data_IF_425081989568
#
_entry.id   IF_425081989568
#
_cell.length_a   1.000
_cell.length_b   1.000
_cell.length_c   1.000
_cell.angle_alpha   90.00
_cell.angle_beta   90.00
_cell.angle_gamma   90.00
#
_symmetry.space_group_name_H-M   'P 1'
#
loop_
_entity.id
_entity.type
_entity.pdbx_description
1 polymer ?
#
# COMPACT_ATOMS: atom_id res chain seq x y z
N UNK A 1 18.30 -16.64 -16.61
CA UNK A 1 17.57 -18.15 -16.32
C UNK A 1 18.57 -18.95 -16.50
N UNK A 2 19.85 -19.41 -15.94
CA UNK A 2 20.61 -19.62 -16.36
C UNK A 2 20.64 -21.48 -16.37
N UNK A 3 20.48 -22.08 -17.50
CA UNK A 3 20.15 -23.52 -17.49
C UNK A 3 21.84 -24.05 -17.73
N UNK A 4 21.76 -25.53 -16.90
CA UNK A 4 22.74 -26.32 -16.77
C UNK A 4 23.25 -26.63 -18.38
N UNK A 5 24.38 -27.18 -18.83
CA UNK A 5 24.76 -27.20 -19.84
C UNK A 5 23.96 -29.03 -20.55
N UNK A 6 23.88 -29.13 -19.29
CA UNK A 6 22.85 -30.94 -19.04
C UNK A 6 21.49 -30.74 -19.59
N UNK A 7 20.77 -29.54 -19.25
CA UNK A 7 19.55 -29.39 -19.36
C UNK A 7 19.39 -28.95 -20.78
N UNK A 8 20.75 -28.12 -21.61
CA UNK A 8 20.53 -27.92 -22.87
C UNK A 8 20.52 -29.03 -23.34
N UNK A 9 21.65 -30.13 -23.66
CA UNK A 9 21.87 -31.18 -24.10
C UNK A 9 20.35 -32.13 -24.38
N UNK A 10 19.79 -32.04 -23.05
CA UNK A 10 18.31 -33.32 -23.14
C UNK A 10 17.30 -32.25 -24.04
N UNK A 11 17.60 -30.94 -24.10
CA UNK A 11 16.30 -30.43 -25.46
C UNK A 11 16.62 -30.22 -26.55
N UNK A 12 18.33 -30.25 -26.64
CA UNK A 12 18.88 -30.57 -28.01
C UNK A 12 18.40 -32.04 -28.69
N UNK A 13 18.82 -32.61 -27.62
CA UNK A 13 18.47 -34.04 -28.07
C UNK A 13 16.96 -34.23 -28.57
N UNK A 14 16.00 -34.42 -27.81
CA UNK A 14 14.63 -34.05 -27.92
C UNK A 14 13.75 -33.33 -29.10
N UNK A 15 14.69 -32.30 -29.44
CA UNK A 15 14.65 -31.35 -30.37
C UNK A 15 15.00 -32.03 -32.33
N UNK A 16 16.15 -32.65 -31.75
CA UNK A 16 16.52 -33.62 -33.19
C UNK A 16 15.84 -35.19 -33.32
N UNK A 17 16.05 -35.36 -32.00
CA UNK A 17 15.08 -36.68 -32.30
C UNK A 17 13.18 -36.28 -32.97
N UNK A 18 12.95 -35.73 -32.45
CA UNK A 18 11.61 -35.08 -33.08
C UNK A 18 11.48 -34.69 -34.74
N UNK A 19 12.84 -34.04 -35.19
CA UNK A 19 12.57 -34.05 -36.38
C UNK A 19 13.18 -35.26 -37.21
N UNK A 20 14.04 -35.84 -36.41
CA UNK A 20 14.08 -36.89 -37.26
C UNK A 20 12.82 -38.66 -38.18
N UNK A 21 11.80 -37.99 -37.07
CA UNK A 21 10.24 -38.69 -37.32
C UNK A 21 8.97 -37.86 -37.57
N UNK A 22 9.72 -36.69 -38.55
CA UNK A 22 8.44 -36.32 -39.54
C UNK A 22 7.54 -35.58 -38.65
N UNK A 23 7.15 -35.07 -37.38
CA UNK A 23 7.17 -34.24 -36.82
C UNK A 23 7.08 -32.52 -36.68
N UNK A 24 6.52 -32.00 -37.92
CA UNK A 24 7.20 -30.67 -38.38
C UNK A 24 5.74 -29.88 -37.20
N UNK A 25 4.65 -30.66 -37.28
CA UNK A 25 3.56 -30.35 -36.67
C UNK A 25 3.66 -29.94 -35.33
N UNK A 26 3.86 -31.02 -34.75
CA UNK A 26 3.95 -31.09 -33.12
C UNK A 26 5.18 -29.91 -32.60
N UNK A 27 6.01 -30.18 -33.53
CA UNK A 27 7.46 -29.05 -33.25
C UNK A 27 6.73 -27.47 -33.15
N UNK A 28 5.93 -27.29 -34.34
CA UNK A 28 5.13 -25.72 -34.23
C UNK A 28 4.68 -25.91 -32.90
N UNK A 29 3.64 -26.74 -32.26
CA UNK A 29 2.80 -26.39 -31.45
C UNK A 29 3.23 -26.74 -30.05
N UNK A 30 4.46 -27.32 -29.51
CA UNK A 30 5.22 -27.07 -28.67
C UNK A 30 6.13 -25.94 -28.60
N UNK A 31 6.63 -25.09 -30.14
CA UNK A 31 6.95 -23.74 -30.10
C UNK A 31 5.74 -23.35 -29.83
N UNK A 32 4.60 -23.22 -29.91
CA UNK A 32 3.42 -22.46 -29.43
C UNK A 32 2.92 -22.67 -27.84
N UNK A 33 3.37 -23.29 -27.20
CA UNK A 33 3.08 -23.25 -25.45
C UNK A 33 2.58 -22.03 -25.37
N UNK A 34 2.02 -21.52 -24.14
CA UNK A 34 2.02 -20.19 -23.95
C UNK A 34 2.63 -19.66 -23.21
N UNK A 35 3.64 -18.57 -23.76
CA UNK A 35 4.45 -18.05 -23.05
C UNK A 35 4.03 -17.60 -21.17
N UNK A 36 4.23 -17.98 -20.48
CA UNK A 36 4.10 -17.76 -19.15
C UNK A 36 4.74 -16.50 -19.02
N UNK A 37 3.85 -15.20 -18.73
CA UNK A 37 4.59 -14.30 -17.86
C UNK A 37 4.66 -13.97 -16.64
N UNK A 38 5.68 -13.75 -15.98
CA UNK A 38 6.02 -13.74 -14.73
C UNK A 38 5.08 -12.82 -14.03
N UNK A 39 4.75 -12.32 -12.56
CA UNK A 39 4.43 -11.81 -11.90
C UNK A 39 5.26 -11.39 -11.01
N UNK A 40 5.61 -10.00 -10.65
CA UNK A 40 6.45 -9.68 -8.96
C UNK A 40 5.07 -8.31 -8.75
N UNK A 41 5.43 -7.99 -7.94
CA UNK A 41 4.78 -7.14 -6.57
C UNK A 41 5.72 -5.60 -7.02
N UNK A 42 5.59 -4.45 -6.56
CA UNK A 42 5.97 -3.80 -6.69
C UNK A 42 7.17 -3.44 -6.00
N UNK A 43 7.64 -4.32 -4.88
CA UNK A 43 8.97 -3.96 -4.22
C UNK A 43 9.78 -4.98 -4.71
N UNK A 44 9.30 -6.12 -5.84
CA UNK A 44 9.92 -7.01 -6.14
C UNK A 44 10.30 -8.66 -5.56
N UNK A 45 9.64 -8.59 -4.04
CA UNK A 45 10.14 -9.56 -3.11
C UNK A 45 9.02 -10.85 -3.07
N UNK A 46 7.74 -10.33 -3.65
CA UNK A 46 7.20 -11.59 -4.04
C UNK A 46 6.69 -11.35 -5.50
N UNK A 47 6.70 -12.87 -6.06
CA UNK A 47 6.76 -13.53 -7.85
C UNK A 47 6.43 -14.64 -7.90
N UNK A 48 5.66 -14.70 -8.58
CA UNK A 48 4.81 -15.83 -9.19
C UNK A 48 5.18 -16.28 -10.96
N UNK A 49 4.37 -17.11 -11.35
CA UNK A 49 4.32 -17.66 -13.03
C UNK A 49 3.04 -18.69 -13.14
N UNK A 50 1.95 -17.49 -13.12
CA UNK A 50 0.77 -18.02 -13.06
C UNK A 50 0.27 -18.60 -14.33
N UNK A 51 -0.46 -19.63 -14.82
CA UNK A 51 -1.05 -20.76 -15.37
C UNK A 51 -1.62 -19.58 -16.52
N UNK A 52 -2.47 -18.36 -15.90
CA UNK A 52 -3.00 -17.58 -17.24
C UNK A 52 -3.29 -16.23 -16.47
N UNK A 53 -3.10 -15.01 -17.03
CA UNK A 53 -3.36 -13.90 -16.45
C UNK A 53 -4.22 -12.91 -17.36
N UNK A 54 -5.26 -12.60 -17.15
CA UNK A 54 -6.55 -12.29 -17.65
C UNK A 54 -6.81 -10.83 -16.87
N UNK A 55 -7.62 -9.96 -17.57
CA UNK A 55 -7.97 -8.76 -17.59
C UNK A 55 -9.76 -8.72 -18.18
N UNK A 56 -10.70 -9.13 -18.10
CA UNK A 56 -12.34 -9.14 -18.25
C UNK A 56 -12.75 -7.55 -18.73
N UNK A 57 -12.93 -7.42 -19.36
CA UNK A 57 -13.78 -5.69 -20.48
C UNK A 57 -15.21 -5.63 -19.32
N UNK A 58 -15.55 -6.37 -19.29
CA UNK A 58 -17.17 -6.38 -18.91
C UNK A 58 -17.55 -7.28 -18.12
N UNK A 59 -18.84 -7.43 -17.22
CA UNK A 59 -18.99 -8.35 -16.49
C UNK A 59 -19.18 -9.54 -16.72
N UNK A 60 -19.92 -9.61 -18.14
CA UNK A 60 -20.05 -10.98 -18.75
C UNK A 60 -19.34 -11.63 -18.82
N UNK A 61 -18.13 -11.25 -19.29
CA UNK A 61 -16.50 -11.71 -19.33
C UNK A 61 -16.23 -11.92 -18.19
N UNK A 62 -16.46 -11.10 -17.29
CA UNK A 62 -15.82 -11.18 -15.88
C UNK A 62 -16.57 -13.08 -15.33
N UNK A 63 -17.70 -12.69 -15.13
CA UNK A 63 -18.44 -14.16 -14.98
C UNK A 63 -18.04 -15.65 -15.38
N UNK A 64 -18.08 -15.31 -16.90
CA UNK A 64 -17.54 -16.42 -18.06
C UNK A 64 -16.19 -16.69 -17.08
N UNK A 65 -15.07 -16.04 -17.09
CA UNK A 65 -14.18 -16.62 -16.52
C UNK A 65 -14.06 -16.87 -15.07
N UNK A 66 -14.69 -16.77 -13.88
CA UNK A 66 -15.08 -17.07 -13.10
C UNK A 66 -15.50 -18.11 -12.89
N UNK A 67 -16.58 -18.36 -13.43
CA UNK A 67 -17.12 -19.58 -13.75
C UNK A 67 -16.55 -21.05 -14.29
N UNK A 68 -15.67 -20.19 -15.30
CA UNK A 68 -14.91 -21.53 -16.18
C UNK A 68 -13.83 -21.71 -15.55
N UNK A 69 -13.07 -21.41 -14.76
CA UNK A 69 -11.69 -21.01 -14.17
C UNK A 69 -11.64 -22.87 -13.28
N UNK A 70 -10.54 -23.30 -13.73
CA UNK A 70 -10.33 -24.34 -12.98
C UNK A 70 -8.95 -24.43 -12.29
N UNK A 71 -9.44 -23.99 -10.89
CA UNK A 71 -8.28 -23.63 -10.15
C UNK A 71 -8.16 -22.04 -9.71
N UNK A 72 -7.50 -21.88 -9.04
CA UNK A 72 -7.51 -21.01 -7.81
C UNK A 72 -7.39 -19.39 -8.73
N UNK A 73 -8.14 -18.41 -8.79
CA UNK A 73 -8.49 -17.55 -8.84
C UNK A 73 -7.68 -16.66 -8.60
N UNK A 74 -6.87 -15.40 -7.98
CA UNK A 74 -6.18 -14.13 -7.63
C UNK A 74 -6.08 -13.18 -8.27
N UNK A 75 -7.16 -12.04 -7.55
CA UNK A 75 -7.03 -10.49 -7.95
C UNK A 75 -6.32 -9.91 -7.91
N UNK A 76 -5.54 -8.90 -8.43
CA UNK A 76 -4.69 -8.42 -8.87
C UNK A 76 -4.94 -7.16 -9.17
N UNK A 77 -4.63 -6.28 -8.26
CA UNK A 77 -4.62 -4.37 -8.86
C UNK A 77 -3.15 -3.79 -9.41
N UNK A 78 -2.09 -3.24 -8.44
CA UNK A 78 -1.22 -2.63 -8.79
C UNK A 78 -0.27 -3.25 -8.38
N UNK A 79 -0.35 -4.78 -7.32
CA UNK A 79 0.70 -5.43 -6.93
C UNK A 79 1.49 -4.79 -5.51
N UNK A 80 0.93 -3.63 -4.99
CA UNK A 80 1.19 -3.15 -4.09
C UNK A 80 1.48 -3.69 -2.13
N UNK A 81 0.78 -4.50 -2.11
CA UNK A 81 0.99 -5.68 -0.62
C UNK A 81 2.38 -5.93 -0.83
N UNK A 82 3.08 -6.12 0.16
CA UNK A 82 4.34 -7.29 0.82
C UNK A 82 4.41 -8.50 0.88
N UNK A 83 2.87 -8.58 2.00
CA UNK A 83 3.12 -9.87 1.62
C UNK A 83 2.39 -11.02 0.67
N UNK A 84 2.58 -12.32 0.76
CA UNK A 84 2.34 -13.01 -0.32
C UNK A 84 0.91 -13.37 -0.15
N UNK A 85 -0.22 -12.03 -0.59
CA UNK A 85 -1.43 -12.67 -1.10
C UNK A 85 -1.89 -12.96 -2.18
N UNK A 86 -1.00 -12.38 -3.44
CA UNK A 86 -1.26 -12.47 -4.88
C UNK A 86 -0.76 -13.93 -5.17
N UNK A 87 0.36 -14.60 -4.73
CA UNK A 87 1.28 -15.19 -5.71
C UNK A 87 0.83 -16.27 -6.07
N UNK A 88 0.45 -16.86 -7.15
CA UNK A 88 -0.43 -18.44 -7.92
C UNK A 88 0.25 -18.71 -8.90
N UNK A 89 -0.05 -20.44 -9.02
CA UNK A 89 0.27 -21.37 -9.82
C UNK A 89 -0.92 -20.85 -10.61
N UNK A 90 -2.52 -20.48 -10.54
CA UNK A 90 -3.48 -20.39 -10.80
C UNK A 90 -3.34 -18.99 -11.75
N UNK A 91 -4.50 -18.66 -12.05
CA UNK A 91 -5.26 -17.41 -12.60
C UNK A 91 -4.65 -15.83 -11.77
N UNK A 92 -4.15 -15.37 -11.98
CA UNK A 92 -4.25 -13.81 -12.16
C UNK A 92 -5.17 -12.93 -12.38
N UNK A 93 -6.24 -12.29 -11.91
CA UNK A 93 -7.37 -11.30 -12.69
C UNK A 93 -7.23 -10.33 -12.15
N UNK A 94 -7.09 -9.55 -13.32
CA UNK A 94 -7.18 -8.00 -13.08
C UNK A 94 -8.52 -7.03 -13.21
N UNK A 95 -8.68 -6.39 -12.72
CA UNK A 95 -9.73 -5.45 -12.52
C UNK A 95 -9.70 -4.13 -13.48
N UNK A 96 -8.51 -4.17 -14.35
CA UNK A 96 -8.31 -2.81 -14.48
C UNK A 96 -9.17 -1.86 -15.60
N UNK A 97 -10.02 -2.82 -16.16
CA UNK A 97 -11.18 -2.12 -17.20
C UNK A 97 -12.67 -1.67 -16.34
N UNK A 98 -12.77 -2.00 -15.01
CA UNK A 98 -13.89 -1.89 -14.11
C UNK A 98 -13.09 -0.40 -13.08
N UNK A 99 -13.03 0.48 -14.19
CA UNK A 99 -12.29 1.60 -13.56
C UNK A 99 -12.82 2.81 -14.00
N UNK A 100 -12.43 3.80 -13.21
CA UNK A 100 -13.13 5.41 -13.31
C UNK A 100 -14.28 5.81 -12.31
N UNK A 101 -14.98 7.00 -12.00
CA UNK A 101 -16.24 7.50 -11.61
C UNK A 101 -17.28 6.95 -12.63
N UNK A 102 -18.22 6.46 -11.83
CA UNK A 102 -19.51 5.59 -12.06
C UNK A 102 -20.37 6.25 -12.34
N UNK A 103 -20.93 6.91 -11.03
CA UNK A 103 -22.20 8.17 -10.34
C UNK A 103 -21.72 8.75 -9.65
N UNK A 104 -22.16 9.65 -9.13
CA UNK A 104 -22.31 10.32 -7.65
C UNK A 104 -23.42 11.42 -7.34
N UNK A 105 -23.44 11.43 -6.00
CA UNK A 105 -24.80 12.21 -5.69
C UNK A 105 -24.18 13.35 -5.06
N UNK A 106 -24.26 14.65 -5.37
CA UNK A 106 -24.01 15.67 -4.75
C UNK A 106 -24.49 15.81 -3.65
N UNK A 107 -25.96 15.81 -3.12
CA UNK A 107 -26.77 16.09 -2.13
C UNK A 107 -26.15 15.29 -1.19
N UNK A 108 -25.63 13.54 -0.89
CA UNK A 108 -25.19 12.86 -0.05
C UNK A 108 -23.73 12.91 0.04
N UNK A 109 -22.88 13.87 -0.93
CA UNK A 109 -21.59 13.84 -1.22
C UNK A 109 -21.09 11.98 -1.34
N UNK A 110 -21.67 10.79 -2.19
CA UNK A 110 -21.30 10.07 -2.53
C UNK A 110 -20.74 9.93 -3.32
N UNK A 111 -20.01 8.48 -3.87
CA UNK A 111 -19.51 8.62 -5.26
C UNK A 111 -19.29 7.44 -5.43
N UNK A 112 -19.80 6.29 -6.78
CA UNK A 112 -19.30 5.29 -6.86
C UNK A 112 -18.21 5.18 -7.84
N UNK A 113 -17.48 4.47 -7.54
CA UNK A 113 -15.82 3.57 -8.80
C UNK A 113 -16.07 2.56 -9.14
N UNK A 114 -15.34 2.06 -10.27
CA UNK A 114 -14.65 0.53 -10.32
C UNK A 114 -13.71 0.62 -9.16
N UNK A 115 -13.79 -0.80 -9.19
CA UNK A 115 -12.67 -1.63 -7.95
C UNK A 115 -11.72 -1.33 -8.68
N UNK A 116 -11.06 -1.41 -9.91
CA UNK A 116 -10.14 -1.14 -10.37
C UNK A 116 -9.66 0.12 -10.64
N UNK A 117 -9.85 1.07 -10.31
CA UNK A 117 -9.49 2.22 -10.09
C UNK A 117 -8.70 2.89 -9.69
N UNK A 118 -7.54 3.31 -9.95
CA UNK A 118 -6.02 3.75 -9.16
C UNK A 118 -6.19 4.48 -8.00
N UNK A 119 -5.94 5.09 -7.10
CA UNK A 119 -6.66 5.51 -6.31
C UNK A 119 -5.82 7.59 -6.61
N UNK A 120 -4.94 7.30 -7.34
CA UNK A 120 -4.57 8.59 -8.08
C UNK A 120 -5.15 9.06 -8.62
N UNK A 121 -6.27 8.43 -9.31
CA UNK A 121 -7.11 9.21 -10.34
C UNK A 121 -8.39 9.82 -9.79
N UNK A 122 -8.53 8.77 -8.31
CA UNK A 122 -9.66 9.54 -7.81
C UNK A 122 -9.83 10.85 -6.94
N UNK A 123 -8.40 11.26 -6.64
CA UNK A 123 -8.66 12.50 -6.32
C UNK A 123 -9.57 13.67 -6.93
N UNK A 124 -8.41 13.86 -8.14
CA UNK A 124 -8.78 14.54 -9.37
C UNK A 124 -10.15 14.57 -9.98
N UNK A 125 -10.86 13.06 -9.62
CA UNK A 125 -12.23 13.22 -10.08
C UNK A 125 -12.99 13.45 -9.47
N UNK A 126 -12.84 13.04 -8.04
CA UNK A 126 -13.60 13.80 -6.94
C UNK A 126 -13.55 14.86 -6.57
N UNK A 127 -12.52 15.52 -6.94
CA UNK A 127 -12.78 17.62 -6.98
C UNK A 127 -13.03 17.91 -8.06
N UNK A 128 -13.40 17.04 -9.38
CA UNK A 128 -14.70 18.15 -10.01
C UNK A 128 -15.38 17.80 -10.21
N UNK A 129 -16.04 16.66 -9.21
CA UNK A 129 -17.38 17.32 -8.75
C UNK A 129 -18.00 17.60 -7.27
N UNK A 130 -16.67 18.75 -6.87
CA UNK A 130 -16.41 19.09 -5.68
C UNK A 130 -16.48 18.15 -4.50
N UNK A 131 -15.75 16.89 -4.52
CA UNK A 131 -16.01 15.96 -3.18
C UNK A 131 -14.53 15.72 -3.25
N UNK A 132 -14.29 15.56 -2.18
CA UNK A 132 -12.97 14.69 -1.52
C UNK A 132 -13.02 13.08 -0.63
N UNK A 133 -11.88 12.45 -0.45
CA UNK A 133 -12.29 11.32 0.41
C UNK A 133 -12.04 12.37 1.84
N UNK A 134 -12.30 11.39 2.72
CA UNK A 134 -12.05 12.17 4.33
C UNK A 134 -10.85 12.12 5.00
N UNK A 135 -10.33 11.28 4.43
CA UNK A 135 -8.67 11.22 4.26
C UNK A 135 -7.80 10.06 3.23
N UNK A 136 -6.87 9.98 3.34
CA UNK A 136 -6.40 9.26 2.35
C UNK A 136 -4.80 8.44 2.73
N UNK A 137 -3.94 7.70 2.12
CA UNK A 137 -2.67 7.16 2.60
C UNK A 137 -2.25 8.21 1.50
N UNK A 138 -0.53 8.08 2.55
CA UNK A 138 0.31 8.85 1.62
C UNK A 138 0.87 7.89 0.00
N UNK A 139 0.52 7.27 -0.11
CA UNK A 139 0.71 6.08 -1.49
C UNK A 139 -0.73 5.97 -2.08
N UNK A 140 -0.85 6.62 -3.18
CA UNK A 140 -1.81 6.65 -4.20
C UNK A 140 -1.60 5.12 -5.43
N UNK A 141 -0.55 4.53 -5.59
CA UNK A 141 -0.63 3.78 -6.80
C UNK A 141 -1.88 2.57 -6.37
N UNK A 142 -2.12 2.28 -5.41
CA UNK A 142 -3.10 0.85 -5.73
C UNK A 142 -4.63 1.11 -6.26
N UNK A 143 -5.16 -0.16 -6.39
CA UNK A 143 -6.49 0.59 -6.43
C UNK A 143 -7.56 0.21 -5.90
N UNK A 144 -8.56 0.61 -5.84
CA UNK A 144 -9.29 1.01 -5.13
C UNK A 144 -9.93 -0.28 -4.05
N UNK A 145 -10.26 -1.42 -4.84
CA UNK A 145 -10.36 -2.77 -4.52
C UNK A 145 -9.56 -3.18 -3.63
N UNK A 146 -8.32 -2.87 -4.42
CA UNK A 146 -6.94 -3.56 -3.38
C UNK A 146 -6.70 -2.89 -2.13
N UNK A 147 -6.67 -1.33 -2.04
CA UNK A 147 -6.61 -0.55 -0.94
C UNK A 147 -7.81 -1.26 0.10
N UNK A 148 -8.96 -1.15 -0.33
CA UNK A 148 -9.72 -1.55 0.67
C UNK A 148 -9.92 -3.04 1.38
N UNK A 149 -9.37 -3.79 0.30
CA UNK A 149 -8.99 -5.36 0.90
C UNK A 149 -8.35 -5.33 2.20
N UNK A 150 -7.03 -4.39 2.13
CA UNK A 150 -6.10 -4.63 3.12
C UNK A 150 -6.30 -3.84 4.24
N UNK A 151 -7.43 -3.08 4.32
CA UNK A 151 -7.66 -2.12 5.73
C UNK A 151 -6.61 -0.66 5.11
N UNK A 152 -6.05 -0.36 4.19
CA UNK A 152 -5.14 0.53 3.86
C UNK A 152 -5.73 2.00 4.73
N UNK A 153 -5.05 2.74 5.35
CA UNK A 153 -5.33 4.10 5.93
C UNK A 153 -4.23 4.89 5.78
N UNK A 154 -4.63 6.44 6.34
CA UNK A 154 -3.63 7.03 6.26
C UNK A 154 -3.41 7.56 7.63
N UNK A 155 -3.52 8.61 8.59
CA UNK A 155 -3.74 9.51 9.82
C UNK A 155 -4.50 9.97 10.06
N UNK A 156 -4.33 9.99 11.60
CA UNK A 156 -5.34 10.62 12.59
C UNK A 156 -6.28 10.21 13.05
N UNK A 157 -6.89 10.55 14.59
CA UNK A 157 -7.08 9.57 15.15
C UNK A 157 -8.90 10.13 15.09
N UNK A 158 -9.46 10.83 14.19
CA UNK A 158 -10.31 11.08 14.00
C UNK A 158 -11.22 10.09 12.38
N UNK A 159 -10.05 9.18 11.76
CA UNK A 159 -10.55 9.25 10.80
C UNK A 159 -9.97 7.39 10.82
N UNK A 160 -10.68 6.42 10.23
CA UNK A 160 -10.38 5.73 9.75
C UNK A 160 -9.37 4.83 8.50
N UNK A 161 -9.77 3.54 7.92
CA UNK A 161 -8.86 3.15 6.79
C UNK A 161 -10.30 3.54 5.62
N UNK A 162 -9.32 3.70 4.46
CA UNK A 162 -10.90 3.65 3.28
C UNK A 162 -11.59 2.46 3.47
N UNK A 163 -11.65 1.11 3.79
CA UNK A 163 -12.67 0.82 4.02
C UNK A 163 -14.02 1.16 4.99
N UNK A 164 -13.43 1.84 5.89
CA UNK A 164 -14.55 2.63 6.91
C UNK A 164 -15.02 3.54 5.90
N UNK A 165 -14.80 3.94 5.36
CA UNK A 165 -15.48 5.34 3.83
C UNK A 165 -16.39 4.55 2.80
N UNK A 166 -16.30 3.20 3.02
CA UNK A 166 -17.35 2.35 2.01
C UNK A 166 -18.89 2.57 2.65
N UNK A 167 -19.71 2.70 1.42
CA UNK A 167 -20.93 2.53 2.18
C UNK A 167 -22.01 1.71 0.92
N UNK A 168 -21.54 0.89 0.16
CA UNK A 168 -21.74 0.14 -0.90
C UNK A 168 -20.60 -0.37 -1.47
N UNK A 169 -20.87 -2.03 -1.82
CA UNK A 169 -20.44 -2.96 -2.75
C UNK A 169 -20.70 -3.73 -4.25
N UNK A 170 -20.52 -3.91 -4.95
CA UNK A 170 -20.87 -4.90 -5.90
C UNK A 170 -19.48 -5.83 -6.16
N UNK A 171 -19.87 -7.28 -5.72
CA UNK A 171 -19.16 -8.41 -5.93
C UNK A 171 -20.08 -9.16 -6.69
N UNK A 172 -18.79 -10.08 -7.16
CA UNK A 172 -18.93 -11.09 -8.23
C UNK A 172 -18.11 -12.47 -7.49
N UNK A 173 -19.31 -13.25 -7.11
CA UNK A 173 -18.76 -14.39 -6.18
C UNK A 173 -18.23 -15.59 -7.41
N UNK A 174 -17.43 -16.02 -6.42
CA UNK A 174 -16.61 -17.60 -7.26
C UNK A 174 -17.66 -18.65 -8.00
N UNK A 175 -19.21 -18.35 -7.72
CA UNK A 175 -20.28 -18.91 -8.26
C UNK A 175 -20.92 -18.17 -9.61
N UNK A 176 -20.18 -16.87 -9.35
CA UNK A 176 -20.83 -15.80 -10.41
C UNK A 176 -21.84 -14.93 -10.64
N UNK A 177 -22.32 -15.47 -9.51
CA UNK A 177 -23.29 -14.13 -8.85
C UNK A 177 -22.85 -12.73 -8.42
N UNK A 178 -23.81 -11.92 -9.17
CA UNK A 178 -23.41 -10.10 -9.02
C UNK A 178 -24.21 -9.87 -7.88
N UNK A 179 -23.50 -9.58 -6.67
CA UNK A 179 -24.20 -9.06 -5.18
C UNK A 179 -23.78 -7.40 -5.28
N UNK A 180 -25.17 -6.69 -5.22
CA UNK A 180 -24.79 -5.41 -4.91
C UNK A 180 -25.07 -5.28 -3.10
N UNK A 181 -24.41 -5.18 -2.12
CA UNK A 181 -24.53 -4.87 -1.04
C UNK A 181 -24.09 -3.69 -0.21
N UNK A 182 -25.16 -3.40 0.60
CA UNK A 182 -25.01 -2.12 1.11
C UNK A 182 -25.66 -2.68 2.68
N UNK A 183 -25.74 -1.47 3.87
CA UNK A 183 -26.06 -1.89 4.98
C UNK A 183 -27.68 -2.30 5.01
N UNK A 184 -28.27 -2.47 4.03
CA UNK A 184 -29.58 -3.01 4.08
C UNK A 184 -30.13 -4.10 3.03
N UNK A 185 -28.82 -4.00 2.21
CA UNK A 185 -28.98 -5.45 1.25
C UNK A 185 -27.79 -6.23 1.38
N UNK A 186 -27.60 -7.48 1.54
CA UNK A 186 -27.12 -8.19 1.95
C UNK A 186 -25.89 -7.69 3.16
N UNK A 187 -26.44 -7.14 4.37
CA UNK A 187 -25.61 -6.30 5.36
C UNK A 187 -24.68 -7.01 5.81
N UNK A 188 -24.77 -8.85 6.01
CA UNK A 188 -23.18 -9.13 6.79
C UNK A 188 -22.52 -9.82 5.81
N UNK A 189 -22.65 -9.39 3.93
CA UNK A 189 -21.78 -9.92 2.96
C UNK A 189 -20.97 -8.41 2.88
N UNK A 190 -21.61 -7.22 3.16
CA UNK A 190 -21.01 -5.89 3.18
C UNK A 190 -20.20 -5.99 4.29
N UNK A 191 -20.82 -5.96 5.74
CA UNK A 191 -20.11 -5.87 6.57
C UNK A 191 -18.37 -5.96 6.21
N UNK A 192 -18.56 -7.88 5.72
CA UNK A 192 -17.08 -8.52 5.88
C UNK A 192 -16.65 -8.29 4.54
N UNK A 193 -17.10 -7.50 3.55
CA UNK A 193 -16.60 -7.22 1.84
C UNK A 193 -16.00 -6.46 2.26
N UNK A 194 -16.11 -5.38 3.10
CA UNK A 194 -14.99 -4.22 2.93
C UNK A 194 -13.91 -4.40 3.02
N UNK A 195 -13.58 -5.44 3.65
CA UNK A 195 -11.69 -5.85 3.91
C UNK A 195 -11.77 -7.79 3.97
N UNK A 196 -11.57 -7.72 3.30
CA UNK A 196 -11.97 -9.52 2.39
C UNK A 196 -10.65 -10.01 1.79
N UNK A 197 -9.75 -9.50 1.63
CA UNK A 197 -8.23 -10.28 1.24
C UNK A 197 -8.70 -10.53 -0.11
N UNK A 198 -10.28 -10.38 -0.89
CA UNK A 198 -10.64 -10.91 -1.27
C UNK A 198 -11.08 -12.41 -1.46
N UNK A 199 -11.61 -12.90 -0.60
CA UNK A 199 -11.81 -14.17 0.03
C UNK A 199 -13.49 -14.46 -0.79
N UNK A 200 -14.10 -13.37 -0.75
CA UNK A 200 -15.66 -13.03 -0.69
C UNK A 200 -16.01 -13.17 -2.36
N UNK A 201 -14.95 -12.68 -3.18
CA UNK A 201 -15.40 -12.86 -4.53
C UNK A 201 -14.58 -11.26 -4.73
N UNK A 202 -14.88 -10.39 -6.14
CA UNK A 202 -14.51 -10.09 -6.89
C UNK A 202 -15.30 -8.55 -7.02
N UNK A 203 -14.72 -7.23 -6.21
CA UNK A 203 -15.31 -6.63 -5.92
C UNK A 203 -14.96 -5.44 -7.05
N UNK A 204 -16.47 -5.44 -8.00
CA UNK A 204 -16.16 -4.81 -9.21
C UNK A 204 -16.64 -3.46 -9.08
N UNK A 205 -17.29 -2.96 -8.35
CA UNK A 205 -17.81 -1.52 -7.51
C UNK A 205 -18.01 -1.63 -6.21
N UNK A 206 -17.16 0.44 -5.90
CA UNK A 206 -17.13 0.70 -4.56
C UNK A 206 -17.96 1.43 -4.49
N UNK A 207 -19.07 2.35 -3.39
CA UNK A 207 -19.48 3.46 -3.30
C UNK A 207 -19.08 4.19 -1.64
N UNK A 208 -18.51 5.55 -2.01
CA UNK A 208 -17.97 5.98 -0.98
C UNK A 208 -18.50 7.13 -0.27
N UNK A 209 -18.34 7.14 1.02
CA UNK A 209 -18.88 8.27 1.41
C UNK A 209 -17.55 9.46 1.43
N UNK A 210 -17.72 10.46 1.03
CA UNK A 210 -17.03 11.37 1.01
C UNK A 210 -17.71 12.87 1.63
N UNK A 211 -16.63 13.72 1.52
CA UNK A 211 -17.13 15.16 1.91
C UNK A 211 -16.37 16.14 0.93
N UNK A 212 -17.60 17.48 1.35
CA UNK A 212 -16.98 18.63 0.16
C UNK A 212 -15.12 18.76 0.10
N UNK A 213 -14.83 19.25 -0.96
CA UNK A 213 -13.60 19.47 -1.14
C UNK A 213 -13.20 20.66 -0.48
N UNK A 214 -11.62 19.99 -0.32
CA UNK A 214 -11.16 20.94 0.84
C UNK A 214 -9.38 21.07 0.61
N UNK A 215 -8.62 22.16 0.91
CA UNK A 215 -7.38 21.99 0.78
C UNK A 215 -6.67 22.03 2.27
N UNK A 216 -5.48 21.00 2.31
CA UNK A 216 -4.50 21.11 3.32
C UNK A 216 -3.33 21.83 3.56
N UNK A 217 -2.68 22.13 4.61
CA UNK A 217 -1.89 22.69 4.60
C UNK A 217 -0.77 21.10 5.51
N UNK A 218 0.27 20.83 5.21
CA UNK A 218 1.18 20.32 5.37
C UNK A 218 2.57 20.96 5.90
N UNK A 219 2.94 20.53 7.48
CA UNK A 219 3.51 21.53 7.58
C UNK A 219 5.09 20.12 8.68
N UNK A 220 5.98 20.10 8.52
CA UNK A 220 6.80 19.04 8.67
C UNK A 220 7.96 19.59 9.23
N UNK A 221 8.52 19.45 10.65
CA UNK A 221 10.04 19.89 11.08
C UNK A 221 10.39 18.60 11.75
N UNK A 222 11.68 18.90 12.36
CA UNK A 222 12.57 17.80 13.10
C UNK A 222 12.64 17.86 14.23
N UNK A 223 12.43 17.16 15.43
CA UNK A 223 12.26 16.84 16.85
C UNK A 223 13.01 15.93 17.40
N UNK A 224 13.24 15.84 19.02
CA UNK A 224 13.21 14.47 19.17
C UNK A 224 12.60 13.82 19.56
N UNK A 225 13.05 12.23 18.96
CA UNK A 225 11.50 11.07 19.01
C UNK A 225 10.68 11.06 20.68
N UNK A 226 12.01 11.49 21.51
CA UNK A 226 11.19 10.98 22.66
C UNK A 226 10.28 12.58 23.22
N UNK A 227 10.61 13.84 22.70
CA UNK A 227 9.92 14.50 23.06
C UNK A 227 8.60 14.18 22.19
N UNK A 228 9.02 14.30 20.94
CA UNK A 228 7.53 13.69 20.10
C UNK A 228 6.59 12.74 20.44
N UNK A 229 7.25 11.94 21.58
CA UNK A 229 6.32 10.54 22.11
C UNK A 229 5.91 10.94 23.70
N UNK A 230 6.36 11.92 24.16
CA UNK A 230 5.21 12.57 25.59
C UNK A 230 4.86 13.38 25.10
N UNK A 231 4.77 14.12 23.77
CA UNK A 231 3.33 15.24 23.18
C UNK A 231 2.36 14.45 22.35
N UNK A 232 2.37 13.17 22.05
CA UNK A 232 1.96 12.50 21.43
C UNK A 232 -0.15 12.79 21.53
N UNK A 233 0.25 13.26 22.97
CA UNK A 233 -1.94 13.41 23.21
C UNK A 233 -2.25 14.92 22.71
N UNK A 234 -0.56 16.14 22.76
CA UNK A 234 -1.34 16.61 22.18
C UNK A 234 -0.83 17.27 21.06
N UNK A 235 -0.11 16.49 20.09
CA UNK A 235 -0.12 16.43 19.00
C UNK A 235 -0.98 16.04 18.16
N UNK A 236 -1.87 14.62 18.75
CA UNK A 236 -2.97 14.56 17.89
C UNK A 236 -4.38 15.02 18.19
N UNK A 237 -4.30 15.90 19.30
CA UNK A 237 -5.69 16.08 19.62
C UNK A 237 -5.61 17.98 19.05
N UNK A 238 -4.51 18.56 18.59
CA UNK A 238 -4.52 19.88 18.09
C UNK A 238 -4.48 19.98 16.87
N UNK A 239 -3.50 18.42 15.81
CA UNK A 239 -3.81 18.78 14.89
C UNK A 239 -4.99 17.26 14.42
N UNK A 240 -5.47 17.70 12.93
CA UNK A 240 -7.05 16.63 12.34
C UNK A 240 -5.51 15.63 11.84
N UNK A 241 -4.55 15.67 11.34
CA UNK A 241 -3.56 14.38 10.89
C UNK A 241 -2.49 14.54 11.42
N UNK A 242 -1.68 13.79 12.38
CA UNK A 242 -0.49 13.60 12.72
C UNK A 242 0.54 12.55 12.62
N UNK A 243 1.06 12.88 12.01
CA UNK A 243 2.42 11.44 12.23
C UNK A 243 3.74 11.80 12.43
N UNK A 244 4.82 10.79 12.70
CA UNK A 244 5.95 11.26 12.48
C UNK A 244 6.58 9.89 11.85
N UNK A 245 7.75 10.13 11.32
CA UNK A 245 8.57 9.17 10.49
C UNK A 245 9.99 9.09 11.39
N UNK A 246 10.44 8.32 12.58
CA UNK A 246 11.15 7.74 13.15
C UNK A 246 12.80 7.50 12.54
N UNK A 247 13.53 8.17 12.32
CA UNK A 247 15.34 7.62 11.88
C UNK A 247 15.64 7.02 13.26
N UNK A 248 15.93 5.65 12.71
CA UNK A 248 16.67 4.68 13.35
C UNK A 248 17.77 4.78 13.67
N UNK A 249 18.37 4.85 14.93
CA UNK A 249 19.60 4.97 15.09
C UNK A 249 19.89 6.16 15.37
N UNK A 250 19.33 7.33 15.43
CA UNK A 250 19.28 8.75 15.65
C UNK A 250 18.10 8.68 17.05
N UNK A 251 18.33 9.72 17.09
CA UNK A 251 17.75 11.04 18.65
C UNK A 251 16.34 11.59 18.04
N UNK A 252 16.61 11.54 16.56
CA UNK A 252 15.05 12.79 16.01
C UNK A 252 14.30 11.64 15.11
N UNK A 253 13.55 11.95 14.85
CA UNK A 253 12.05 11.87 13.85
C UNK A 253 11.43 13.16 13.43
N UNK A 254 11.48 13.06 12.25
CA UNK A 254 10.22 14.40 11.35
C UNK A 254 8.82 13.95 11.44
N UNK A 255 8.52 15.22 12.14
CA UNK A 255 6.84 15.29 12.72
C UNK A 255 6.40 15.71 11.53
N UNK A 256 5.16 15.17 10.91
CA UNK A 256 4.07 15.61 9.81
C UNK A 256 2.98 16.09 10.49
N UNK A 257 2.24 17.33 9.90
CA UNK A 257 1.01 17.51 10.15
C UNK A 257 0.00 17.88 9.03
N UNK A 258 -0.98 17.48 8.68
CA UNK A 258 -1.57 18.14 8.00
C UNK A 258 -3.03 18.08 7.95
N UNK A 259 -3.03 19.83 8.39
CA UNK A 259 -4.57 20.83 8.90
C UNK A 259 -5.44 21.69 7.61
N UNK A 260 -6.95 21.64 7.50
CA UNK A 260 -7.78 22.33 6.93
C UNK A 260 -7.10 23.66 6.77
N UNK A 261 -6.85 24.35 5.70
CA UNK A 261 -6.93 25.25 5.69
C UNK A 261 -8.09 26.33 4.51
N UNK A 262 -8.12 27.19 4.42
CA UNK A 262 -8.33 28.26 3.12
C UNK A 262 -7.21 28.71 2.08
N UNK A 263 -6.33 28.93 3.01
CA UNK A 263 -4.96 30.15 2.79
C UNK A 263 -5.04 29.72 0.90
N UNK A 264 -4.12 30.34 0.34
CA UNK A 264 -3.96 29.87 -1.52
C UNK A 264 -3.09 28.54 -1.30
N UNK A 265 -2.96 27.79 -2.59
CA UNK A 265 -2.20 26.92 -2.81
C UNK A 265 -0.51 27.37 -2.78
N UNK A 266 0.15 26.46 -2.58
CA UNK A 266 1.76 26.47 -2.70
C UNK A 266 1.68 26.21 -4.27
N UNK A 267 3.32 26.60 -5.02
CA UNK A 267 3.53 25.96 -5.95
C UNK A 267 3.86 24.62 -5.69
N UNK A 268 3.14 23.58 -6.62
CA UNK A 268 3.62 22.24 -7.09
C UNK A 268 5.51 21.72 -6.59
N UNK A 269 5.83 20.80 -5.75
CA UNK A 269 6.85 20.36 -6.01
C UNK A 269 7.30 19.42 -6.66
N UNK A 270 9.03 18.92 -6.96
CA UNK A 270 8.94 18.15 -7.74
C UNK A 270 8.79 16.50 -7.29
N UNK A 271 8.36 16.11 -8.11
CA UNK A 271 8.48 13.88 -7.70
C UNK A 271 9.40 13.53 -6.68
N UNK A 272 10.87 14.15 -7.38
CA UNK A 272 12.09 14.04 -6.12
C UNK A 272 11.90 14.09 -4.87
N UNK A 273 11.25 15.44 -4.84
CA UNK A 273 11.27 16.22 -3.64
C UNK A 273 10.01 16.09 -2.55
N UNK A 274 8.93 15.24 -3.11
CA UNK A 274 7.79 14.99 -2.50
C UNK A 274 8.12 13.11 -1.77
N UNK A 275 7.44 13.03 -0.58
CA UNK A 275 7.20 11.92 -0.15
C UNK A 275 8.73 11.86 0.73
N UNK A 276 9.35 12.78 1.12
CA UNK A 276 10.84 12.79 1.74
C UNK A 276 11.93 11.54 1.21
N UNK A 277 11.80 11.79 -0.25
CA UNK A 277 12.33 10.80 -0.94
C UNK A 277 14.47 11.37 -1.07
N UNK A 278 14.40 12.50 -1.03
CA UNK A 278 15.30 13.40 -0.23
C UNK A 278 15.89 12.69 1.33
N UNK A 279 14.79 13.17 1.93
CA UNK A 279 15.37 12.96 3.50
C UNK A 279 15.57 11.31 3.51
N UNK A 280 15.33 10.39 3.21
CA UNK A 280 15.27 8.91 2.47
C UNK A 280 17.06 9.06 2.16
N UNK A 281 17.56 9.24 1.31
CA UNK A 281 18.60 9.33 -0.13
C UNK A 281 19.56 9.87 1.62
N UNK A 282 19.27 10.83 1.77
CA UNK A 282 20.37 11.45 3.07
C UNK A 282 20.26 10.64 4.05
N UNK A 283 19.34 10.10 4.46
CA UNK A 283 19.50 8.82 5.59
C UNK A 283 20.86 7.74 5.12
N UNK A 284 20.21 7.21 4.21
CA UNK A 284 21.11 6.33 3.12
C UNK A 284 22.18 6.48 3.19
N UNK A 285 23.01 7.99 2.84
CA UNK A 285 24.47 8.39 2.65
C UNK A 285 24.82 8.48 4.32
N UNK A 286 24.49 9.09 5.14
CA UNK A 286 25.19 9.14 6.46
C UNK A 286 25.14 7.81 7.00
N UNK A 287 24.34 7.02 7.27
CA UNK A 287 24.60 5.70 7.43
C UNK A 287 25.60 4.78 6.80
N UNK A 288 25.47 4.88 5.52
CA UNK A 288 26.90 4.16 4.79
C UNK A 288 28.05 4.92 5.45
N UNK A 289 28.43 6.39 5.88
CA UNK A 289 29.38 6.88 5.91
C UNK A 289 29.81 6.54 7.44
N UNK A 290 28.77 6.48 8.31
CA UNK A 290 29.10 6.08 9.49
C UNK A 290 28.59 4.54 10.25
N UNK A 291 28.92 3.38 9.06
CA UNK A 291 28.66 2.11 9.00
C UNK A 291 29.30 1.04 9.84
N UNK A 292 30.53 1.33 10.73
CA UNK A 292 31.52 0.94 11.21
C UNK A 292 31.53 1.18 12.77
N UNK A 293 31.11 2.51 12.36
CA UNK A 293 31.19 2.99 13.51
C UNK A 293 29.78 3.48 14.38
N UNK A 294 29.24 2.88 15.34
CA UNK A 294 27.86 3.02 15.79
C UNK A 294 27.43 4.53 16.43
N UNK A 295 28.41 4.94 17.54
CA UNK A 295 28.90 6.56 17.93
C UNK A 295 28.65 7.36 16.43
N UNK A 296 29.77 7.39 15.45
CA UNK A 296 29.91 8.14 13.91
C UNK A 296 28.36 8.27 13.65
N UNK A 297 27.95 6.75 13.24
CA UNK A 297 26.55 7.08 12.56
C UNK A 297 25.16 7.64 13.48
N UNK A 298 25.21 7.50 14.97
CA UNK A 298 24.34 8.00 15.68
C UNK A 298 24.71 9.84 15.56
N UNK A 299 26.03 10.47 15.16
CA UNK A 299 26.04 11.65 15.28
C UNK A 299 25.89 12.43 13.59
N UNK A 300 26.27 11.65 12.67
CA UNK A 300 25.66 11.68 11.79
C UNK A 300 24.47 11.68 11.30
N UNK A 301 23.79 10.93 11.83
CA UNK A 301 22.37 11.30 11.88
C UNK A 301 21.71 12.09 12.67
N UNK A 302 21.89 11.97 13.58
CA UNK A 302 21.40 13.37 14.61
C UNK A 302 21.76 14.70 13.76
N UNK A 303 22.94 14.79 12.48
CA UNK A 303 23.05 15.86 12.23
C UNK A 303 21.79 16.35 11.41
N UNK A 304 21.21 15.39 10.95
CA UNK A 304 19.50 15.74 9.74
C UNK A 304 19.12 16.72 10.37
N UNK A 305 18.93 17.21 11.72
CA UNK A 305 18.41 18.00 12.62
C UNK A 305 18.58 19.46 12.05
N UNK A 306 20.11 19.53 11.39
CA UNK A 306 20.53 21.09 10.74
C UNK A 306 20.41 21.23 9.33
N UNK A 307 19.88 20.27 8.63
CA UNK A 307 19.49 20.61 7.48
C UNK A 307 18.11 20.00 6.50
N UNK A 308 17.30 19.94 7.59
CA UNK A 308 15.92 19.47 7.18
C UNK A 308 15.66 20.94 7.75
N UNK A 309 14.93 21.18 6.60
CA UNK A 309 14.30 22.62 6.23
C UNK A 309 13.07 22.82 5.47
N UNK A 310 11.87 22.71 5.57
CA UNK A 310 10.53 22.35 5.26
C UNK A 310 9.71 23.11 5.17
N UNK A 311 9.41 23.52 3.95
CA UNK A 311 8.50 25.14 3.90
C UNK A 311 7.29 23.93 3.83
N UNK A 312 6.44 24.91 4.55
CA UNK A 312 4.66 24.55 4.62
C UNK A 312 4.06 24.46 3.10
N UNK A 313 3.48 23.62 2.67
CA UNK A 313 2.87 22.87 1.58
C UNK A 313 0.80 23.21 1.72
N UNK A 314 0.52 23.74 0.58
CA UNK A 314 -1.06 24.21 0.98
C UNK A 314 -1.52 23.68 -0.84
N UNK A 315 -2.55 22.48 -0.95
CA UNK A 315 -2.74 21.99 -1.83
C UNK A 315 -3.96 21.64 -1.42
N UNK A 316 -4.87 21.13 -2.85
CA UNK A 316 -5.84 20.55 -2.63
C UNK A 316 -5.59 18.98 -1.76
N UNK A 317 -7.01 18.31 -0.98
CA UNK A 317 -5.94 17.43 0.18
C UNK A 317 -5.47 16.01 -0.82
N UNK A 318 -5.61 15.82 -1.86
CA UNK A 318 -5.50 14.34 -2.74
C UNK A 318 -3.97 14.77 -3.00
N UNK A 319 -3.77 15.98 -3.37
CA UNK A 319 -2.22 16.16 -3.31
C UNK A 319 -1.34 16.63 -2.55
N UNK A 320 -1.88 16.58 -1.03
CA UNK A 320 -1.11 17.27 0.09
C UNK A 320 -1.17 15.59 0.72
N UNK A 321 -2.06 14.26 0.51
CA UNK A 321 -1.89 13.30 1.68
C UNK A 321 -0.92 12.38 0.13
N UNK A 322 -1.02 12.58 -0.71
CA UNK A 322 -0.27 11.48 -1.61
C UNK A 322 0.83 11.65 -2.30
N UNK A 323 1.90 11.02 -1.83
CA UNK A 323 3.31 11.27 -2.22
C UNK A 323 3.94 10.52 -2.69
N UNK A 324 4.44 10.90 -4.40
CA UNK A 324 5.34 9.78 -4.95
C UNK A 324 6.49 9.03 -4.37
N UNK A 325 6.56 7.99 -4.35
CA UNK A 325 7.73 7.08 -3.62
C UNK A 325 8.64 6.60 -4.88
N UNK A 326 9.91 7.43 -4.68
CA UNK A 326 11.04 7.20 -6.16
C UNK A 326 11.77 5.98 -5.21
N UNK A 327 11.80 5.72 -4.10
CA UNK A 327 12.97 4.57 -3.63
C UNK A 327 12.10 3.59 -2.97
N UNK A 328 12.37 2.04 -3.81
CA UNK A 328 11.83 0.72 -3.53
C UNK A 328 11.96 0.30 -2.08
N UNK A 329 11.07 -0.20 -1.52
CA UNK A 329 11.28 -0.85 -0.16
C UNK A 329 10.16 -2.37 0.10
N UNK A 330 10.77 -2.96 0.73
CA UNK A 330 9.99 -3.76 1.65
C UNK A 330 8.94 -3.20 2.89
N UNK A 331 7.99 -3.65 3.10
CA UNK A 331 7.35 -3.02 4.58
C UNK A 331 6.37 -3.84 5.66
N UNK A 332 6.38 -3.95 6.68
CA UNK A 332 6.14 -4.88 8.06
C UNK A 332 5.40 -4.05 9.06
N UNK A 333 3.73 -4.06 8.75
CA UNK A 333 3.20 -3.17 9.51
C UNK A 333 2.66 -3.69 10.99
N UNK A 334 2.25 -3.43 11.71
CA UNK A 334 1.18 -3.98 12.87
C UNK A 334 0.40 -2.79 13.36
N UNK A 335 -0.67 -3.09 13.95
CA UNK A 335 -1.67 -2.18 14.55
C UNK A 335 -2.09 -2.41 16.25
N UNK A 336 -1.07 -1.62 16.76
CA UNK A 336 -1.29 -1.69 18.64
C UNK A 336 -2.59 -1.06 19.22
N UNK A 337 -3.00 -1.19 20.23
CA UNK A 337 -3.81 -0.66 20.55
C UNK A 337 -3.32 1.10 21.19
N UNK A 338 -3.87 1.97 20.73
CA UNK A 338 -3.64 3.40 20.28
C UNK A 338 -2.55 3.99 21.93
N UNK A 339 -2.89 3.65 23.14
CA UNK A 339 -2.27 3.99 24.14
C UNK A 339 -1.21 2.56 24.32
N UNK A 340 -0.85 1.77 23.73
CA UNK A 340 0.61 0.81 23.66
C UNK A 340 1.50 1.52 22.69
N UNK A 341 1.40 2.66 21.96
CA UNK A 341 1.86 2.98 20.48
C UNK A 341 3.12 3.43 21.22
N UNK A 342 3.19 4.54 21.67
CA UNK A 342 4.98 5.23 22.44
C UNK A 342 5.44 4.10 23.13
N UNK A 343 5.06 2.91 24.14
CA UNK A 343 5.56 1.87 24.87
C UNK A 343 6.17 0.95 23.69
N UNK A 344 5.55 -0.03 22.60
CA UNK A 344 5.88 -0.36 21.51
C UNK A 344 6.76 0.29 20.63
N UNK A 345 6.96 1.54 20.05
CA UNK A 345 8.27 2.37 19.64
C UNK A 345 9.04 2.21 20.40
N UNK A 346 9.71 2.24 21.21
CA UNK A 346 10.32 2.55 22.56
C UNK A 346 11.05 1.22 22.67
N UNK A 347 10.46 0.32 22.93
CA UNK A 347 10.82 -1.36 22.66
C UNK A 347 11.54 -1.92 21.18
N UNK A 348 10.83 -1.45 20.24
CA UNK A 348 11.52 -1.76 19.07
C UNK A 348 12.60 -0.90 18.40
N UNK A 349 12.72 0.44 19.06
CA UNK A 349 13.95 1.02 18.67
C UNK A 349 15.18 0.77 19.55
N UNK A 350 14.80 0.01 20.80
CA UNK A 350 15.76 -0.39 21.56
C UNK A 350 16.43 -1.25 21.12
N UNK A 351 15.42 -2.39 20.53
CA UNK A 351 16.03 -3.82 19.91
C UNK A 351 17.11 -3.40 18.58
N UNK A 352 16.46 -2.10 18.22
CA UNK A 352 17.03 -2.06 16.66
C UNK A 352 18.74 -1.58 16.76
N UNK A 353 18.28 -0.99 18.02
CA UNK A 353 20.11 -0.32 18.70
C UNK A 353 20.79 -1.07 19.17
N UNK A 354 20.13 -2.22 19.99
CA UNK A 354 20.76 -3.45 20.40
C UNK A 354 21.57 -4.26 19.95
N UNK A 355 20.99 -4.90 18.68
CA UNK A 355 21.42 -5.50 17.78
C UNK A 355 21.89 -4.80 16.69
N UNK A 356 22.17 -3.62 16.68
CA UNK A 356 22.63 -2.92 15.76
C UNK A 356 22.12 -3.43 14.11
N UNK A 357 20.65 -3.52 14.34
CA UNK A 357 20.12 -3.69 13.01
C UNK A 357 19.61 -2.44 12.08
N UNK A 358 19.95 -2.98 10.74
CA UNK A 358 20.35 -1.84 10.02
C UNK A 358 19.01 -1.39 8.65
N UNK A 359 18.64 -0.28 8.60
CA UNK A 359 17.52 0.17 7.94
C UNK A 359 17.78 1.71 7.39
N UNK A 360 17.66 1.86 6.46
CA UNK A 360 17.93 3.18 5.44
C UNK A 360 16.33 4.15 5.35
N UNK A 361 15.40 3.51 5.62
CA UNK A 361 14.14 3.97 6.13
C UNK A 361 13.58 4.90 7.08
N UNK A 362 13.24 5.31 7.47
CA UNK A 362 12.18 5.92 9.01
C UNK A 362 11.38 4.90 9.39
N UNK A 363 11.08 4.18 10.70
CA UNK A 363 9.69 4.02 10.55
C UNK A 363 8.30 5.00 10.53
N UNK A 364 7.49 4.73 10.39
CA UNK A 364 6.32 5.28 10.04
C UNK A 364 5.34 4.99 11.48
N UNK A 365 5.09 6.25 11.87
CA UNK A 365 4.06 6.38 13.39
C UNK A 365 2.94 7.05 13.31
N UNK A 366 1.29 6.08 13.18
CA UNK A 366 0.27 6.85 13.15
C UNK A 366 -0.73 6.84 13.74
N UNK A 367 -2.08 7.13 13.73
CA UNK A 367 -3.19 6.75 14.72
C UNK A 367 -4.23 6.62 13.82
N UNK A 368 -5.17 5.72 13.63
CA UNK A 368 -6.40 5.08 12.88
C UNK A 368 -7.56 4.93 14.13
N UNK A 369 -8.50 5.41 13.77
CA UNK A 369 -9.91 5.05 14.45
C UNK A 369 -10.26 3.72 14.16
N UNK A 370 -10.73 3.38 15.22
CA UNK A 370 -11.49 2.25 15.48
C UNK A 370 -12.73 2.30 13.92
N UNK A 371 -13.15 0.77 13.62
CA UNK A 371 -14.28 0.36 12.87
C UNK A 371 -14.95 -0.77 13.40
N UNK A 372 -15.92 -1.16 12.55
CA UNK A 372 -16.71 -1.98 12.74
C UNK A 372 -16.49 -3.73 12.14
N UNK A 373 -14.98 -3.85 11.27
CA UNK A 373 -15.19 -4.46 10.09
C UNK A 373 -13.76 -6.08 10.73
N UNK A 374 -14.75 -6.83 10.58
CA UNK A 374 -14.16 -8.05 10.70
C UNK A 374 -12.55 -8.44 10.74
N UNK A 375 -12.19 -8.12 9.29
CA UNK A 375 -10.54 -8.39 9.42
C UNK A 375 -10.07 -6.88 8.98
N UNK A 376 -10.74 -5.78 9.72
CA UNK A 376 -9.83 -4.94 9.92
C UNK A 376 -8.83 -5.41 11.11
N UNK A 377 -7.83 -4.15 10.64
CA UNK A 377 -6.64 -4.02 11.58
C UNK A 377 -7.37 -3.41 12.54
N UNK A 378 -8.38 -2.87 13.13
CA UNK A 378 -8.77 -1.67 14.04
C UNK A 378 -10.54 -2.13 13.92
N UNK A 379 -10.52 -3.14 13.79
CA UNK A 379 -12.00 -3.71 14.76
C UNK A 379 -11.80 -3.48 16.04
N UNK A 380 -13.02 -2.70 16.44
CA UNK A 380 -13.44 -2.36 17.79
C UNK A 380 -12.42 -1.43 18.57
N UNK A 381 -10.98 -1.13 17.94
CA UNK A 381 -10.27 -0.52 18.76
C UNK A 381 -9.44 0.91 18.25
N UNK A 382 -9.35 2.02 18.70
CA UNK A 382 -8.50 2.79 18.13
C UNK A 382 -7.21 2.01 18.31
N UNK A 383 -6.20 2.30 17.19
CA UNK A 383 -4.52 1.79 17.14
C UNK A 383 -3.58 2.80 16.62
N UNK A 384 -3.05 2.61 17.40
CA UNK A 384 -1.24 3.23 16.45
C UNK A 384 -0.75 2.24 15.60
N UNK A 385 -0.62 2.63 14.22
CA UNK A 385 -0.06 1.76 13.16
C UNK A 385 1.57 2.00 12.89
N UNK A 386 2.21 1.04 13.76
CA UNK A 386 3.95 1.54 13.33
C UNK A 386 4.32 0.82 12.46
N UNK A 387 4.67 0.76 10.81
CA UNK A 387 5.43 0.68 9.61
C UNK A 387 6.83 1.30 10.41
N UNK A 388 7.52 -0.98 9.89
CA UNK A 388 8.42 -0.96 9.51
C UNK A 388 9.11 -1.03 8.39
N UNK A 389 10.32 -0.38 7.60
CA UNK A 389 10.75 -0.85 6.33
C UNK A 389 12.09 -0.71 6.23
N UNK A 390 12.37 -1.43 5.02
CA UNK A 390 13.98 -1.93 4.49
C UNK A 390 13.58 -1.85 3.23
N UNK A 391 15.11 -0.97 2.67
CA UNK A 391 15.01 -0.88 1.42
C UNK A 391 15.40 -2.31 0.87
N UNK A 392 14.65 -1.89 -0.55
CA UNK A 392 14.59 -3.84 -1.44
C UNK A 392 15.58 -4.19 -1.64
N UNK A 393 17.06 -3.26 -1.39
CA UNK A 393 18.41 -4.42 -1.87
C UNK A 393 18.93 -4.94 -0.39
N UNK A 394 18.19 -4.83 0.65
CA UNK A 394 19.09 -5.19 1.98
C UNK A 394 17.75 -6.69 1.98
N UNK A 395 18.14 -7.13 2.84
CA UNK A 395 17.36 -8.24 3.93
C UNK A 395 16.47 -7.96 5.09
N UNK A 396 15.16 -7.81 4.08
CA UNK A 396 13.72 -7.48 4.94
C UNK A 396 13.69 -9.07 6.36
N UNK A 397 14.39 -10.18 5.67
CA UNK A 397 13.71 -11.12 6.64
C UNK A 397 14.05 -11.18 7.87
N UNK A 398 15.16 -11.08 8.40
CA UNK A 398 15.63 -11.16 9.27
C UNK A 398 15.57 -9.59 10.53
N UNK A 399 15.78 -8.31 9.80
CA UNK A 399 14.92 -7.36 9.96
C UNK A 399 13.77 -7.63 10.64
N UNK A 400 12.43 -7.73 9.58
CA UNK A 400 11.69 -7.74 10.07
C UNK A 400 10.88 -9.24 11.13
N UNK A 401 11.73 -10.45 11.04
CA UNK A 401 11.84 -11.13 12.40
C UNK A 401 12.17 -11.06 13.46
N UNK A 402 13.32 -10.13 13.67
CA UNK A 402 13.83 -9.85 14.60
C UNK A 402 12.84 -8.73 15.56
N UNK A 403 11.59 -7.75 14.74
CA UNK A 403 10.74 -6.96 15.56
C UNK A 403 9.43 -7.45 15.46
N UNK A 404 9.36 -8.03 14.66
CA UNK A 404 7.80 -8.95 15.02
C UNK A 404 7.18 -9.35 16.20
N UNK A 405 7.98 -10.30 16.77
CA UNK A 405 7.78 -10.71 18.29
C UNK A 405 7.03 -9.69 19.39
N UNK A 406 7.54 -8.35 18.88
CA UNK A 406 6.83 -7.20 20.01
C UNK A 406 5.85 -7.18 19.77
#
# INVERSE_FOLDING_TARGET
MNYSRRQWLQRAGVVAAFTALGGQGALADLMRAPRLIPWRNWSGAQSCLPAARLAPKDLDELIQVVTRAEGRIRPVGSGHSFSALVPTDGTLLSLSFFSGLLDHDPASLQAEFGGGTPMSRMGPALKAIGQALPNMADVDYQTLAGAIATSTHGTGKAFGSYASQVVGLQLVTAGGEVLDCDANRHPEVFKAGRVSLGALGLVTRVRLQNRAAYRLRERQWVAKTEELLEDVEANTRDNQHWEMQVVTHSDYALSITLNETTDPATPPISPEEEGGNEFVTLIEKLDKYGSDFPAIRRSLLNSLRLVADFDDRVGDSHDIYANARTVRFNEMEYSVPAEHGPACLREILGLIRDKDLRTWFPIEYRYVKADDIPLSMFEGRDSCSISVHQHYQMDHHNFFAAIEPI
#
